data_IF_304029729767
#
_entry.id   IF_304029729767
#
_cell.length_a   1.000
_cell.length_b   1.000
_cell.length_c   1.000
_cell.angle_alpha   90.00
_cell.angle_beta   90.00
_cell.angle_gamma   90.00
#
_symmetry.space_group_name_H-M   'P 1'
#
loop_
_entity.id
_entity.type
_entity.pdbx_description
1 polymer ?
#
# COMPACT_ATOMS: atom_id res chain seq x y z
N UNK A 1 8.44 5.93 -20.99
CA UNK A 1 9.76 7.06 -20.50
C UNK A 1 10.81 6.59 -20.06
N UNK A 2 11.87 6.60 -20.97
CA UNK A 2 13.33 6.46 -20.22
C UNK A 2 13.38 7.20 -19.29
N UNK A 3 13.84 6.47 -18.01
CA UNK A 3 14.01 7.22 -16.72
C UNK A 3 15.41 8.63 -16.81
N UNK A 4 16.15 8.05 -17.99
CA UNK A 4 17.60 8.62 -17.70
C UNK A 4 17.32 9.96 -19.08
N UNK A 5 16.63 9.99 -19.50
CA UNK A 5 16.18 11.10 -20.87
C UNK A 5 14.99 11.50 -20.79
N UNK A 6 14.01 11.13 -20.47
CA UNK A 6 12.49 11.74 -20.35
C UNK A 6 11.73 11.86 -19.16
N UNK A 7 13.02 12.11 -17.84
CA UNK A 7 12.98 12.29 -15.96
C UNK A 7 11.55 13.02 -15.72
N UNK A 8 11.18 14.59 -16.43
CA UNK A 8 10.38 15.62 -16.38
C UNK A 8 9.30 15.06 -16.65
N UNK A 9 8.98 14.77 -17.50
CA UNK A 9 8.20 13.66 -18.38
C UNK A 9 7.50 12.43 -17.56
N UNK A 10 8.32 11.67 -16.82
CA UNK A 10 8.53 10.57 -16.06
C UNK A 10 7.39 10.80 -14.67
N UNK A 11 8.06 11.96 -14.30
CA UNK A 11 7.82 12.30 -13.13
C UNK A 11 6.46 13.32 -12.48
N UNK A 12 5.96 13.25 -13.92
CA UNK A 12 4.53 13.97 -13.91
C UNK A 12 3.41 12.52 -13.82
N UNK A 13 3.90 11.19 -14.59
CA UNK A 13 3.04 10.39 -14.63
C UNK A 13 3.31 9.21 -13.08
N UNK A 14 4.35 10.12 -12.69
CA UNK A 14 4.71 9.04 -11.21
C UNK A 14 4.50 9.31 -9.66
N UNK A 15 3.68 8.95 -8.98
CA UNK A 15 3.35 9.75 -7.55
C UNK A 15 4.34 8.19 -6.58
N UNK A 16 5.11 8.71 -5.90
CA UNK A 16 5.73 8.02 -5.02
C UNK A 16 5.35 8.59 -3.70
N UNK A 17 5.14 7.81 -2.61
CA UNK A 17 5.44 7.99 -0.60
C UNK A 17 6.42 7.43 -0.48
N UNK A 18 7.45 7.76 0.33
CA UNK A 18 8.60 7.11 1.44
C UNK A 18 7.30 6.55 2.50
N UNK A 19 8.03 5.85 3.07
CA UNK A 19 7.63 5.44 4.65
C UNK A 19 8.24 6.41 5.36
N UNK A 20 9.25 7.23 5.14
CA UNK A 20 9.64 8.34 5.91
C UNK A 20 9.55 9.66 5.21
N UNK A 21 7.76 10.25 5.14
CA UNK A 21 7.99 11.39 4.24
C UNK A 21 7.63 12.30 5.54
N UNK A 22 8.71 13.53 5.33
CA UNK A 22 9.43 14.36 6.38
C UNK A 22 8.62 15.41 5.74
N UNK A 23 7.44 16.24 6.22
CA UNK A 23 7.09 17.66 6.43
C UNK A 23 7.58 18.24 7.08
N UNK A 24 8.00 19.94 6.93
CA UNK A 24 8.81 20.57 7.67
C UNK A 24 7.68 20.95 9.02
N UNK A 25 8.16 20.63 10.27
CA UNK A 25 7.45 21.43 11.13
C UNK A 25 6.33 22.49 11.63
N UNK A 26 6.80 23.43 11.05
CA UNK A 26 6.73 24.69 10.62
C UNK A 26 5.38 24.89 9.77
N UNK A 27 5.26 24.04 8.72
CA UNK A 27 4.77 24.21 7.81
C UNK A 27 3.49 24.21 8.20
N UNK A 28 1.85 24.77 7.40
CA UNK A 28 0.73 24.55 7.60
C UNK A 28 0.07 23.36 6.45
N UNK A 29 -0.87 22.84 6.66
CA UNK A 29 -1.68 21.84 6.05
C UNK A 29 -1.87 22.53 4.38
N UNK A 30 -2.54 24.14 4.58
CA UNK A 30 -2.77 24.71 3.80
C UNK A 30 -1.50 24.97 2.60
N UNK A 31 -0.73 25.27 3.17
CA UNK A 31 0.67 25.58 2.72
C UNK A 31 1.54 24.39 1.95
N UNK A 32 1.36 23.18 2.28
CA UNK A 32 1.85 22.10 1.94
C UNK A 32 1.01 21.93 0.73
N UNK A 33 -0.48 21.94 0.70
CA UNK A 33 -1.35 21.74 -0.63
C UNK A 33 -1.17 23.15 -1.52
N UNK A 34 -0.78 24.29 -1.52
CA UNK A 34 -0.82 25.17 -2.48
C UNK A 34 0.66 25.49 -2.83
N UNK A 35 2.41 24.63 -2.03
CA UNK A 35 2.98 24.13 -2.55
C UNK A 35 3.25 22.80 -3.76
N UNK A 36 2.53 21.92 -3.30
CA UNK A 36 2.09 20.63 -4.26
C UNK A 36 1.26 21.00 -5.24
N UNK A 37 0.34 22.05 -5.04
CA UNK A 37 -0.07 22.63 -6.57
C UNK A 37 0.97 23.60 -7.51
N UNK A 38 2.00 24.13 -6.56
CA UNK A 38 2.71 24.40 -7.95
C UNK A 38 3.51 23.80 -8.30
N UNK A 39 4.12 22.52 -7.58
CA UNK A 39 4.93 21.93 -8.22
C UNK A 39 4.62 20.53 -9.15
N UNK A 40 3.32 20.26 -9.13
CA UNK A 40 2.74 18.93 -9.84
C UNK A 40 1.21 19.08 -10.32
N UNK A 41 1.46 19.45 -11.59
CA UNK A 41 0.55 20.03 -12.41
C UNK A 41 -0.66 19.33 -12.48
N UNK A 42 -0.95 18.09 -12.61
CA UNK A 42 -1.85 16.71 -12.34
C UNK A 42 -2.44 17.03 -10.61
N UNK A 43 -1.93 17.43 -9.85
CA UNK A 43 -2.76 17.44 -8.41
C UNK A 43 -3.84 18.80 -8.45
N UNK A 44 -5.32 18.02 -7.80
CA UNK A 44 -5.64 18.84 -7.58
C UNK A 44 -5.97 18.68 -6.17
N UNK A 45 -5.79 20.41 -5.92
CA UNK A 45 -6.26 20.84 -4.23
C UNK A 45 -7.45 20.75 -4.13
N UNK A 46 -8.82 20.97 -4.73
CA UNK A 46 -9.88 20.77 -4.50
C UNK A 46 -10.20 19.25 -3.80
N UNK A 47 -9.66 18.24 -4.41
CA UNK A 47 -9.60 16.99 -4.23
C UNK A 47 -9.36 16.43 -2.54
N UNK A 48 -7.95 16.96 -3.08
CA UNK A 48 -7.60 16.59 -1.33
C UNK A 48 -7.95 17.88 -0.34
N UNK A 49 -8.51 18.72 -0.23
CA UNK A 49 -9.98 19.20 0.75
C UNK A 49 -10.63 18.29 0.97
N UNK A 50 -11.21 18.17 0.14
CA UNK A 50 -12.56 17.17 0.00
C UNK A 50 -12.01 16.04 1.11
N UNK A 51 -11.30 14.87 0.76
CA UNK A 51 -9.94 13.78 1.59
C UNK A 51 -10.15 14.41 2.69
N UNK A 52 -9.19 15.91 3.01
CA UNK A 52 -9.13 16.45 4.43
C UNK A 52 -10.53 16.43 5.36
N UNK A 53 -11.85 16.94 4.35
CA UNK A 53 -13.23 17.64 4.73
C UNK A 53 -13.32 16.45 6.02
N UNK A 54 -13.31 14.94 5.63
CA UNK A 54 -13.82 13.70 6.73
C UNK A 54 -12.95 13.67 7.98
N UNK A 55 -11.37 14.05 8.13
CA UNK A 55 -10.60 14.86 8.88
C UNK A 55 -10.83 15.50 10.06
N UNK A 56 -9.70 15.37 11.00
CA UNK A 56 -9.53 16.25 11.89
C UNK A 56 -8.69 17.40 11.57
N UNK A 57 -8.18 17.17 10.61
CA UNK A 57 -7.10 17.97 9.37
C UNK A 57 -7.36 19.18 9.29
N UNK A 58 -6.93 20.69 9.74
CA UNK A 58 -7.82 21.85 9.18
C UNK A 58 -6.69 22.24 8.61
N UNK A 59 -6.86 23.23 6.98
CA UNK A 59 -5.72 24.11 7.10
C UNK A 59 -4.78 25.21 7.07
N UNK A 60 -5.04 25.34 8.45
CA UNK A 60 -4.53 26.17 9.43
C UNK A 60 -3.61 25.47 10.53
N UNK A 61 -3.72 23.87 10.57
CA UNK A 61 -2.88 23.60 11.29
C UNK A 61 -1.52 23.42 10.87
N UNK A 62 -0.59 23.08 11.99
CA UNK A 62 0.60 23.12 11.68
C UNK A 62 1.17 21.70 11.46
N UNK A 63 2.08 21.20 11.16
CA UNK A 63 2.52 19.44 10.93
C UNK A 63 2.73 19.32 12.65
N UNK A 64 3.79 20.34 13.03
CA UNK A 64 4.00 20.06 14.64
C UNK A 64 3.23 19.83 15.69
N UNK A 65 1.70 20.18 14.89
CA UNK A 65 0.09 19.77 15.96
C UNK A 65 -0.21 18.66 16.07
N UNK A 66 0.52 17.77 14.68
CA UNK A 66 -0.11 16.63 14.15
C UNK A 66 0.07 15.27 14.65
N UNK A 67 -0.42 14.54 14.98
CA UNK A 67 -0.02 13.13 15.74
C UNK A 67 0.63 12.42 14.07
N UNK A 68 1.25 11.30 14.17
CA UNK A 68 1.55 10.70 13.08
C UNK A 68 0.75 10.14 12.45
N UNK A 69 -0.44 9.17 12.51
CA UNK A 69 -1.68 9.01 12.22
C UNK A 69 -2.70 10.02 11.20
N UNK A 70 -2.18 11.64 11.98
CA UNK A 70 -2.61 12.76 11.02
C UNK A 70 -1.27 13.28 9.93
N UNK A 71 -0.09 13.05 9.99
CA UNK A 71 0.52 13.35 8.89
C UNK A 71 0.29 11.99 7.79
N UNK A 72 0.24 10.71 8.42
CA UNK A 72 0.17 9.85 6.86
C UNK A 72 -1.33 10.12 6.49
N UNK A 73 -2.37 10.63 6.84
CA UNK A 73 -3.70 10.90 6.50
C UNK A 73 -3.47 12.17 5.54
N UNK A 74 -3.04 13.54 5.80
CA UNK A 74 -2.12 14.04 5.02
C UNK A 74 -1.49 14.26 4.10
N UNK A 75 -0.45 12.99 3.84
CA UNK A 75 -0.14 12.82 2.99
C UNK A 75 -1.17 11.36 1.61
N UNK A 76 -1.55 10.89 2.43
CA UNK A 76 -2.29 9.87 1.62
C UNK A 76 -3.43 11.13 0.71
N UNK A 77 -3.79 12.33 1.41
CA UNK A 77 -4.86 13.00 0.63
C UNK A 77 -4.17 13.56 -0.46
N UNK A 78 -2.83 14.06 0.12
CA UNK A 78 -1.69 14.45 -1.62
C UNK A 78 -1.72 13.62 -2.35
N UNK A 79 -1.71 12.74 -2.46
CA UNK A 79 -1.19 11.58 -3.30
C UNK A 79 -2.64 10.83 -3.68
N UNK A 80 -3.68 10.69 -2.85
CA UNK A 80 -4.66 10.68 -3.67
C UNK A 80 -5.55 11.74 -4.43
N UNK A 81 -4.97 12.53 -4.51
CA UNK A 81 -5.18 14.18 -5.33
C UNK A 81 -4.65 14.00 -6.50
N UNK A 82 -3.60 13.65 -6.55
CA UNK A 82 -2.40 13.24 -8.28
C UNK A 82 -3.42 12.49 -9.17
N UNK A 83 -3.43 12.94 -10.11
CA UNK A 83 -3.67 11.91 -11.41
C UNK A 83 -2.44 11.45 -12.08
N UNK A 84 -1.93 10.53 -11.11
CA UNK A 84 -0.55 9.65 -11.64
C UNK A 84 -1.24 7.97 -12.16
N UNK A 85 -0.34 7.60 -13.51
CA UNK A 85 -0.29 6.53 -14.19
C UNK A 85 0.05 5.43 -13.59
N UNK A 86 1.36 5.75 -12.65
CA UNK A 86 1.91 4.81 -11.60
C UNK A 86 1.91 5.34 -10.22
N UNK A 87 1.45 4.77 -8.90
CA UNK A 87 1.36 5.01 -7.66
C UNK A 87 2.26 4.20 -7.10
N UNK A 88 3.25 4.63 -6.45
CA UNK A 88 4.20 3.36 -5.55
C UNK A 88 3.92 4.46 -4.23
N UNK A 89 3.58 3.12 -3.14
CA UNK A 89 3.55 3.32 -2.00
C UNK A 89 4.64 2.35 -0.99
N UNK A 90 5.44 2.93 -0.57
CA UNK A 90 6.17 2.12 0.29
C UNK A 90 5.92 2.63 2.05
N UNK A 91 4.87 1.16 2.88
CA UNK A 91 4.73 0.96 4.36
C UNK A 91 3.72 2.38 4.13
N UNK A 92 2.50 2.39 3.25
CA UNK A 92 1.64 3.65 3.33
C UNK A 92 0.40 3.63 4.64
N UNK A 93 0.44 2.72 5.18
CA UNK A 93 -0.54 2.34 6.11
C UNK A 93 0.30 2.11 7.41
N UNK A 94 1.62 2.05 7.68
CA UNK A 94 2.45 2.12 8.78
C UNK A 94 2.08 3.52 9.95
N UNK A 95 1.80 3.01 11.24
CA UNK A 95 1.44 3.72 12.14
C UNK A 95 0.09 4.30 11.68
N UNK A 96 -0.77 3.92 11.03
CA UNK A 96 -2.70 3.80 11.35
C UNK A 96 -3.24 3.18 11.99
N UNK A 97 -4.36 3.42 12.62
CA UNK A 97 -5.23 1.90 13.31
C UNK A 97 -5.60 1.41 12.21
N UNK A 98 -6.53 0.31 12.70
CA UNK A 98 -6.80 -0.84 11.58
C UNK A 98 -7.85 -0.08 10.98
N UNK A 99 -9.10 0.44 11.25
CA UNK A 99 -10.24 1.13 10.58
C UNK A 99 -9.94 2.18 9.54
N UNK A 100 -8.54 3.21 9.94
CA UNK A 100 -7.94 3.94 8.68
C UNK A 100 -7.38 3.22 7.94
N UNK A 101 -6.48 1.91 8.46
CA UNK A 101 -6.16 0.96 7.09
C UNK A 101 -6.74 0.50 6.20
N UNK A 102 -7.74 -0.33 6.73
CA UNK A 102 -9.07 -0.67 5.77
C UNK A 102 -9.59 0.74 5.19
N UNK A 103 -9.85 1.67 5.62
CA UNK A 103 -10.95 2.66 4.85
C UNK A 103 -9.49 3.42 3.65
N UNK A 104 -8.48 3.41 3.71
CA UNK A 104 -7.48 3.79 2.98
C UNK A 104 -7.54 2.90 1.82
N UNK A 105 -7.16 1.05 1.54
CA UNK A 105 -7.13 0.58 0.89
C UNK A 105 -8.32 0.35 0.09
N UNK A 106 -9.51 0.31 0.87
CA UNK A 106 -10.86 0.90 -0.16
C UNK A 106 -10.91 1.98 -0.91
N UNK A 107 -10.59 3.08 -0.28
CA UNK A 107 -10.71 4.54 -1.26
C UNK A 107 -9.70 4.92 -2.24
N UNK A 108 -8.73 3.73 -2.19
CA UNK A 108 -7.44 3.38 -2.95
C UNK A 108 -7.99 2.77 -4.25
N UNK A 109 -8.84 1.67 -4.06
CA UNK A 109 -9.60 1.26 -4.96
C UNK A 109 -11.01 1.75 -5.75
N UNK A 110 -11.31 2.18 -4.92
CA UNK A 110 -13.12 2.53 -5.43
C UNK A 110 -12.58 4.18 -5.61
N UNK A 111 -12.03 4.59 -5.37
CA UNK A 111 -11.61 6.55 -6.16
C UNK A 111 -10.89 6.76 -6.83
N UNK A 112 -9.56 5.71 -6.84
CA UNK A 112 -8.00 6.49 -7.51
C UNK A 112 -7.71 5.24 -8.10
N UNK A 113 -8.41 4.17 -8.65
CA UNK A 113 -7.65 2.98 -9.18
C UNK A 113 -8.59 3.04 -10.61
N UNK A 114 -8.18 3.15 -11.68
CA UNK A 114 -8.54 2.40 -13.19
C UNK A 114 -7.96 2.02 -14.09
N UNK A 115 -8.04 1.37 -14.90
CA UNK A 115 -7.66 0.45 -16.23
C UNK A 115 -6.35 0.59 -16.04
N UNK A 116 -6.33 2.15 -15.91
CA UNK A 116 -4.92 3.12 -16.84
C UNK A 116 -3.87 3.21 -15.79
N UNK A 117 -4.24 2.95 -14.96
CA UNK A 117 -3.24 2.97 -13.24
C UNK A 117 -2.73 1.51 -12.94
N UNK A 118 -1.75 1.93 -12.65
CA UNK A 118 -0.55 0.95 -11.57
C UNK A 118 -0.07 0.96 -9.93
N UNK A 119 -0.72 0.22 -9.28
CA UNK A 119 -0.52 0.67 -8.04
C UNK A 119 0.72 -0.23 -7.64
N UNK A 120 1.94 0.09 -7.45
CA UNK A 120 2.81 -0.66 -6.31
C UNK A 120 2.76 -0.37 -4.77
N UNK A 121 2.65 -1.57 -3.90
CA UNK A 121 2.59 -1.54 -2.61
C UNK A 121 3.61 -2.28 -1.85
N UNK A 122 5.02 -1.55 -1.53
CA UNK A 122 5.32 -2.76 -0.65
C UNK A 122 5.01 -2.60 0.77
N UNK A 123 4.93 -3.62 1.42
CA UNK A 123 4.33 -3.91 2.44
C UNK A 123 4.91 -5.54 3.10
N UNK A 124 5.02 -5.36 4.73
CA UNK A 124 5.39 -6.34 5.05
C UNK A 124 4.19 -7.39 6.00
N UNK A 125 2.82 -6.36 5.62
CA UNK A 125 1.69 -6.62 6.44
C UNK A 125 0.65 -7.02 5.18
N UNK A 126 0.98 -8.57 5.06
CA UNK A 126 0.05 -8.57 3.27
C UNK A 126 -0.99 -9.29 3.52
N UNK A 127 -1.35 -9.46 4.71
CA UNK A 127 -2.94 -9.94 4.92
C UNK A 127 -3.76 -8.66 4.86
N UNK A 128 -3.20 -7.55 4.80
CA UNK A 128 -4.32 -6.25 5.08
C UNK A 128 -4.62 -6.21 3.94
N UNK A 129 -3.72 -6.78 2.74
CA UNK A 129 -4.40 -6.25 1.77
C UNK A 129 -4.25 -7.31 0.18
N UNK A 130 -4.08 -8.71 0.52
CA UNK A 130 -4.72 -9.41 0.03
C UNK A 130 -5.70 -9.96 -0.79
N UNK A 131 -6.58 -9.41 -0.36
CA UNK A 131 -7.97 -9.51 -1.20
C UNK A 131 -8.43 -8.30 -2.13
N UNK A 132 -6.84 -7.21 -2.70
CA UNK A 132 -7.08 -6.52 -3.68
C UNK A 132 -5.77 -6.35 -4.44
N UNK A 133 -4.79 -7.46 -3.71
CA UNK A 133 -3.73 -7.84 -5.24
C UNK A 133 -4.25 -8.49 -6.30
N UNK A 134 -3.54 -8.16 -7.53
CA UNK A 134 -3.73 -8.85 -8.93
C UNK A 134 -2.01 -9.40 -8.67
N UNK A 135 -1.04 -9.07 -8.21
CA UNK A 135 0.14 -9.79 -8.20
C UNK A 135 1.00 -9.49 -7.26
N UNK A 136 1.84 -10.16 -6.84
CA UNK A 136 2.57 -10.38 -5.84
C UNK A 136 4.09 -10.41 -6.43
N UNK A 137 4.74 -9.99 -5.69
CA UNK A 137 6.49 -9.75 -5.99
C UNK A 137 6.86 -10.24 -4.38
N UNK A 138 7.51 -11.20 -4.13
CA UNK A 138 8.39 -11.61 -3.19
C UNK A 138 10.36 -11.05 -3.04
N UNK A 139 10.68 -10.40 -2.55
CA UNK A 139 11.90 -10.17 -2.16
C UNK A 139 12.85 -10.63 -0.83
N UNK A 140 13.70 -11.32 -1.38
CA UNK A 140 14.55 -12.08 0.28
C UNK A 140 15.91 -11.56 -0.22
N UNK A 141 17.17 -10.78 0.21
CA UNK A 141 18.33 -10.75 0.00
C UNK A 141 18.85 -9.90 -0.91
N UNK A 142 17.87 -9.18 -1.50
CA UNK A 142 17.97 -8.01 -2.92
C UNK A 142 17.73 -9.24 -3.97
N UNK A 143 16.95 -10.46 -4.10
CA UNK A 143 16.73 -11.23 -5.11
C UNK A 143 15.18 -11.70 -5.16
N UNK A 144 14.59 -11.49 -6.34
CA UNK A 144 13.10 -11.93 -6.45
C UNK A 144 13.11 -13.37 -6.41
N UNK A 145 12.40 -13.66 -4.99
CA UNK A 145 12.08 -15.40 -4.59
C UNK A 145 10.60 -15.76 -5.26
N UNK A 146 9.90 -15.17 -5.85
CA UNK A 146 8.77 -15.58 -6.40
C UNK A 146 8.31 -13.97 -6.62
N UNK A 147 7.47 -14.01 -8.20
CA UNK A 147 7.10 -13.53 -9.21
C UNK A 147 5.60 -13.90 -9.75
N UNK A 148 4.34 -13.63 -9.13
CA UNK A 148 3.32 -14.49 -9.79
C UNK A 148 2.25 -13.91 -9.48
N UNK A 149 1.00 -13.83 -10.31
CA UNK A 149 -0.56 -13.31 -9.78
C UNK A 149 -0.85 -14.32 -8.42
N UNK A 150 -2.22 -13.62 -8.19
CA UNK A 150 -2.70 -13.83 -6.70
C UNK A 150 -3.49 -15.13 -7.32
N UNK A 151 -4.17 -15.42 -8.46
CA UNK A 151 -4.94 -16.82 -9.44
C UNK A 151 -3.54 -17.62 -9.81
N UNK A 152 -2.45 -17.63 -10.15
CA UNK A 152 -1.70 -18.86 -9.98
C UNK A 152 -0.95 -19.38 -8.15
N UNK A 153 -0.80 -18.11 -7.66
CA UNK A 153 -0.92 -19.24 -5.80
C UNK A 153 -2.01 -19.79 -5.63
N UNK A 154 -3.26 -19.42 -6.49
CA UNK A 154 -3.96 -20.65 -5.58
C UNK A 154 -4.37 -21.52 -6.34
N UNK A 155 -3.75 -22.08 -7.05
CA UNK A 155 -3.05 -22.95 -7.95
C UNK A 155 -2.53 -23.83 -7.81
N UNK A 156 -1.32 -22.96 -7.56
CA UNK A 156 0.01 -23.72 -7.13
C UNK A 156 0.20 -24.50 -5.67
N UNK A 157 -0.39 -23.70 -4.74
CA UNK A 157 -0.50 -24.19 -3.16
C UNK A 157 -2.07 -24.24 -2.60
N UNK A 158 -1.66 -25.40 -1.81
CA UNK A 158 -2.57 -25.76 -1.24
C UNK A 158 -2.47 -25.87 0.61
N UNK A 159 -3.42 -25.50 1.48
CA UNK A 159 -3.01 -25.89 2.88
C UNK A 159 -4.37 -26.67 3.04
N UNK A 160 -3.38 -28.02 3.93
CA UNK A 160 -4.28 -28.75 4.38
C UNK A 160 -4.31 -29.05 6.10
N UNK A 161 -5.19 -28.70 6.33
CA UNK A 161 -5.40 -28.55 7.72
C UNK A 161 -6.17 -30.86 7.81
N UNK A 162 -4.79 -30.99 9.21
CA UNK A 162 -5.34 -32.05 8.98
C UNK A 162 -5.32 -32.85 10.85
N UNK A 163 -6.14 -34.07 10.98
CA UNK A 163 -6.04 -34.51 12.76
C UNK A 163 -4.70 -35.40 12.51
N UNK A 164 -4.52 -36.03 13.93
CA UNK A 164 -3.50 -36.60 14.36
C UNK A 164 -3.28 -38.19 13.56
N UNK A 165 -4.67 -38.54 13.40
CA UNK A 165 -5.03 -39.71 12.24
C UNK A 165 -4.46 -39.77 10.86
N UNK A 166 -3.95 -38.24 10.47
CA UNK A 166 -3.92 -38.64 9.38
C UNK A 166 -3.04 -37.92 9.02
N UNK A 167 -1.72 -37.54 9.73
CA UNK A 167 -0.47 -37.01 9.76
C UNK A 167 0.37 -37.27 9.59
N UNK A 168 0.47 -38.51 9.57
CA UNK A 168 1.76 -39.43 8.55
C UNK A 168 1.22 -39.47 7.52
N UNK A 169 0.40 -39.35 7.06
CA UNK A 169 -0.14 -39.83 5.43
C UNK A 169 0.65 -38.52 4.86
N UNK A 170 -0.20 -37.35 5.45
CA UNK A 170 -0.07 -36.21 4.90
C UNK A 170 1.41 -35.81 4.84
N UNK A 171 1.54 -36.02 5.41
CA UNK A 171 3.50 -35.48 5.75
C UNK A 171 4.41 -36.18 4.61
N UNK A 172 4.08 -37.82 4.52
CA UNK A 172 4.46 -38.37 3.51
C UNK A 172 4.09 -37.84 1.95
N UNK A 173 3.62 -36.66 1.59
CA UNK A 173 3.09 -36.06 0.44
C UNK A 173 4.56 -34.92 0.65
N UNK A 174 5.45 -34.83 1.36
CA UNK A 174 6.34 -33.93 1.37
C UNK A 174 6.43 -32.14 1.14
N UNK A 175 5.58 -31.86 2.23
CA UNK A 175 4.86 -30.38 2.32
C UNK A 175 6.14 -29.75 2.30
N UNK A 176 5.79 -28.17 1.61
CA UNK A 176 6.44 -27.22 1.78
C UNK A 176 6.70 -26.49 3.51
N UNK A 177 5.60 -26.97 3.88
CA UNK A 177 5.44 -26.08 5.24
C UNK A 177 4.71 -26.61 6.42
N UNK A 178 4.81 -26.83 7.65
CA UNK A 178 4.30 -27.43 8.54
C UNK A 178 3.64 -26.17 9.60
N UNK A 179 2.59 -26.05 10.45
CA UNK A 179 2.27 -25.39 11.34
C UNK A 179 0.93 -25.77 12.51
N UNK A 180 1.23 -25.59 13.39
CA UNK A 180 -0.04 -26.06 14.51
C UNK A 180 -0.82 -25.00 14.35
N UNK A 181 -2.45 -25.17 14.32
CA UNK A 181 -3.05 -24.23 14.80
C UNK A 181 -4.62 -25.04 15.31
N UNK A 182 -4.78 -24.53 16.56
CA UNK A 182 -5.98 -25.25 17.46
C UNK A 182 -5.83 -26.73 17.55
N UNK A 183 -4.39 -27.49 17.89
CA UNK A 183 -4.59 -28.34 18.04
C UNK A 183 -4.18 -29.63 16.87
N UNK A 184 -4.65 -28.91 15.45
CA UNK A 184 -4.44 -29.59 14.36
C UNK A 184 -3.03 -29.19 13.49
N UNK A 185 -2.70 -29.83 12.29
CA UNK A 185 -1.58 -30.00 11.77
C UNK A 185 -2.05 -29.14 10.32
N UNK A 186 -1.59 -27.85 9.81
CA UNK A 186 -2.17 -27.49 8.47
C UNK A 186 -0.48 -27.45 8.24
N UNK A 187 -0.62 -28.29 6.93
CA UNK A 187 0.44 -28.58 5.61
C UNK A 187 -0.09 -27.50 4.67
N UNK A 188 1.63 -27.08 3.84
CA UNK A 188 1.06 -26.24 2.77
C UNK A 188 1.96 -27.11 1.48
N UNK A 189 1.11 -27.37 0.39
CA UNK A 189 1.74 -28.15 -0.93
C UNK A 189 1.65 -26.90 -1.54
#
# INVERSE_FOLDING_TARGET
YDPRTQRDELMQEVCFIADVAVLPRWIRVGEVLDFVAGVHPKFSRKKALDYLANTKLKPAMKVKEMSKGMIVQLHLAIVMSIDAKLLVLDEPTLGLDILYRKQFYQNLLEEYFDENKTIIVTTHQVEEIEHILSDLIFIREGKITLNTSMDEIGERFTEVMVGSDNYAAAKALNPIDERTVFGKTVFLF
#
